data_IF_108285618494
#
_entry.id   IF_108285618494
#
_cell.length_a   1.000
_cell.length_b   1.000
_cell.length_c   1.000
_cell.angle_alpha   90.00
_cell.angle_beta   90.00
_cell.angle_gamma   90.00
#
_symmetry.space_group_name_H-M   'P 1'
#
loop_
_entity.id
_entity.type
_entity.pdbx_description
1 polymer ?
#
# COMPACT_ATOMS: atom_id res chain seq x y z
N UNK A 1 -21.97 -4.91 3.18
CA UNK A 1 -21.34 -4.11 3.28
C UNK A 1 -21.45 -2.83 4.02
N UNK A 2 -20.05 -2.60 3.91
CA UNK A 2 -19.77 -1.16 5.25
C UNK A 2 -18.78 -0.14 4.45
N UNK A 3 -19.28 1.09 4.73
CA UNK A 3 -18.29 2.53 4.27
C UNK A 3 -16.87 2.66 5.69
N UNK A 4 -15.55 2.44 4.90
CA UNK A 4 -15.00 3.00 5.68
C UNK A 4 -14.25 4.09 5.52
N UNK A 5 -14.20 5.43 6.59
CA UNK A 5 -13.34 6.74 6.23
C UNK A 5 -12.16 6.13 6.65
N UNK A 6 -11.21 6.85 6.47
CA UNK A 6 -9.92 7.21 5.89
C UNK A 6 -9.12 8.57 5.31
N UNK A 7 -8.02 9.15 5.72
CA UNK A 7 -7.26 9.32 5.25
C UNK A 7 -6.03 9.64 4.25
N UNK A 8 -5.52 10.69 3.24
CA UNK A 8 -4.55 10.12 2.93
C UNK A 8 -3.08 10.10 3.29
N UNK A 9 -2.42 9.15 3.37
CA UNK A 9 -1.10 9.13 4.01
C UNK A 9 0.16 9.83 3.20
N UNK A 10 -0.10 10.31 2.51
CA UNK A 10 0.96 11.47 1.74
C UNK A 10 1.72 12.84 2.42
N UNK A 11 2.65 12.99 2.21
CA UNK A 11 3.20 14.15 2.74
C UNK A 11 2.32 15.14 1.97
N UNK A 12 1.63 16.08 2.48
CA UNK A 12 1.12 17.36 1.77
C UNK A 12 -0.39 17.94 2.47
N UNK A 13 -0.08 19.00 2.61
CA UNK A 13 -1.31 19.70 3.57
C UNK A 13 -2.58 19.55 3.52
N UNK A 14 -2.38 18.86 2.47
CA UNK A 14 -4.24 18.62 1.75
C UNK A 14 -5.24 17.93 2.86
N UNK A 15 -4.29 16.99 3.31
CA UNK A 15 -4.76 16.24 4.07
C UNK A 15 -6.34 15.58 3.66
N UNK A 16 -6.07 15.03 2.34
CA UNK A 16 -7.86 14.43 2.04
C UNK A 16 -8.35 13.29 2.61
N UNK A 17 -9.51 13.33 2.74
CA UNK A 17 -10.12 12.38 3.54
C UNK A 17 -10.77 11.38 2.37
N UNK A 18 -10.95 10.38 2.49
CA UNK A 18 -11.41 9.38 1.60
C UNK A 18 -12.51 7.99 2.26
N UNK A 19 -13.18 7.74 1.55
CA UNK A 19 -14.44 6.68 2.10
C UNK A 19 -14.08 5.18 1.17
N UNK A 20 -13.88 4.22 1.44
CA UNK A 20 -13.95 2.98 0.58
C UNK A 20 -15.63 2.65 1.38
N UNK A 21 -15.74 1.58 0.48
CA UNK A 21 -16.97 0.77 0.62
C UNK A 21 -15.94 -0.54 0.44
N UNK A 22 -16.51 -1.48 1.41
CA UNK A 22 -16.00 -2.76 1.37
C UNK A 22 -17.00 -4.03 1.80
N UNK A 23 -17.06 -4.97 0.93
CA UNK A 23 -17.65 -6.10 0.26
C UNK A 23 -18.26 -7.01 1.68
N UNK A 24 -18.74 -7.86 1.26
CA UNK A 24 -18.67 -8.96 2.93
C UNK A 24 -17.30 -9.93 2.95
N UNK A 25 -16.58 -9.73 2.04
CA UNK A 25 -15.52 -10.36 1.85
C UNK A 25 -14.51 -9.82 2.38
N UNK A 26 -14.31 -8.72 2.64
CA UNK A 26 -13.49 -7.47 2.64
C UNK A 26 -12.29 -7.20 1.87
N UNK A 27 -13.30 -6.94 0.92
CA UNK A 27 -12.68 -6.80 -0.50
C UNK A 27 -12.83 -4.77 -0.74
N UNK A 28 -12.21 -3.99 -0.95
CA UNK A 28 -12.44 -2.36 -1.10
C UNK A 28 -13.09 -2.64 -2.71
N UNK A 29 -14.40 -2.10 -3.20
CA UNK A 29 -15.04 -2.21 -3.76
C UNK A 29 -15.49 -1.01 -4.75
N UNK A 30 -15.26 -0.06 -3.89
CA UNK A 30 -15.30 1.43 -3.92
C UNK A 30 -14.57 2.46 -3.34
N UNK A 31 -13.59 3.03 -4.46
CA UNK A 31 -12.86 4.68 -3.13
C UNK A 31 -13.48 5.87 -4.03
N UNK A 32 -13.49 6.54 -2.98
CA UNK A 32 -13.57 8.01 -3.55
C UNK A 32 -13.48 9.28 -2.49
N UNK A 33 -13.04 10.24 -2.52
CA UNK A 33 -12.99 11.48 -1.78
C UNK A 33 -14.22 11.36 -0.64
N UNK A 34 -13.74 11.96 0.86
CA UNK A 34 -15.06 12.38 1.46
C UNK A 34 -15.65 13.29 0.98
N UNK A 35 -16.47 13.63 0.38
CA UNK A 35 -17.36 15.07 0.28
C UNK A 35 -17.56 15.99 1.72
N UNK A 36 -17.55 15.22 2.96
CA UNK A 36 -17.58 15.88 4.15
C UNK A 36 -16.41 16.49 4.28
N UNK A 37 -14.94 16.10 4.07
CA UNK A 37 -14.00 17.21 3.74
C UNK A 37 -14.12 18.35 3.98
N UNK A 38 -13.65 19.25 4.82
CA UNK A 38 -14.03 20.72 5.01
C UNK A 38 -13.33 21.39 3.86
N UNK A 39 -12.04 20.79 2.90
CA UNK A 39 -11.06 21.19 2.27
C UNK A 39 -11.08 21.02 1.09
N UNK A 40 -11.02 19.30 0.98
CA UNK A 40 -10.84 18.84 -0.47
C UNK A 40 -12.16 18.80 -1.20
N UNK A 41 -13.64 18.46 -0.37
CA UNK A 41 -14.83 18.11 -0.59
C UNK A 41 -14.97 16.88 -1.42
N UNK A 42 -14.62 16.33 -1.09
CA UNK A 42 -14.78 15.08 -2.07
C UNK A 42 -13.41 14.78 -3.35
N UNK A 43 -12.79 15.79 -3.68
CA UNK A 43 -11.95 15.85 -4.78
C UNK A 43 -10.75 15.01 -3.96
N UNK A 44 -10.15 13.93 -5.24
CA UNK A 44 -9.02 13.30 -4.54
C UNK A 44 -7.98 13.61 -5.96
N UNK A 45 -6.29 13.54 -5.36
CA UNK A 45 -5.71 13.90 -6.50
C UNK A 45 -5.45 12.69 -7.80
N UNK A 46 -4.84 12.44 -8.58
CA UNK A 46 -4.03 11.46 -9.71
C UNK A 46 -3.89 10.27 -8.74
N UNK A 47 -2.76 10.29 -8.17
CA UNK A 47 -2.01 9.28 -6.84
C UNK A 47 -3.06 8.68 -6.24
N UNK A 48 -4.21 9.16 -5.64
CA UNK A 48 -5.04 8.76 -4.69
C UNK A 48 -6.06 8.02 -5.34
N UNK A 49 -6.30 8.45 -6.77
CA UNK A 49 -7.47 7.54 -7.33
C UNK A 49 -7.24 6.08 -7.91
N UNK A 50 -5.78 5.69 -7.48
CA UNK A 50 -5.71 4.23 -8.52
C UNK A 50 -5.26 3.44 -7.34
N UNK A 51 -5.76 3.73 -5.76
CA UNK A 51 -4.97 3.08 -4.59
C UNK A 51 -5.58 1.49 -4.70
N UNK A 52 -6.77 1.43 -4.87
CA UNK A 52 -7.49 0.07 -4.94
C UNK A 52 -7.09 -0.96 -6.17
N UNK A 53 -6.55 -0.17 -6.86
CA UNK A 53 -5.68 -1.06 -8.27
C UNK A 53 -4.44 -1.69 -8.21
N UNK A 54 -3.77 -0.44 -7.03
CA UNK A 54 -2.56 -0.85 -6.80
C UNK A 54 -2.49 -2.20 -5.64
N UNK A 55 -3.59 -2.19 -4.61
CA UNK A 55 -4.01 -2.73 -3.63
C UNK A 55 -3.88 -4.29 -4.44
N UNK A 56 -4.44 -4.68 -5.30
CA UNK A 56 -5.16 -5.64 -5.93
C UNK A 56 -4.12 -6.04 -7.09
N UNK A 57 -3.08 -5.36 -7.07
CA UNK A 57 -2.28 -5.51 -8.26
C UNK A 57 -1.73 -7.07 -8.68
N UNK A 58 -1.56 -7.65 -9.63
CA UNK A 58 -1.31 -8.94 -9.50
C UNK A 58 0.58 -8.87 -9.37
N UNK A 59 1.33 -8.18 -9.79
CA UNK A 59 2.37 -7.46 -9.37
C UNK A 59 2.85 -7.08 -8.41
N UNK A 60 2.21 -6.59 -7.32
CA UNK A 60 2.56 -6.30 -6.06
C UNK A 60 3.08 -7.67 -4.81
N UNK A 61 4.33 -7.19 -4.70
CA UNK A 61 5.07 -8.36 -3.54
C UNK A 61 4.10 -8.06 -2.11
N UNK A 62 3.90 -9.99 -1.93
CA UNK A 62 2.77 -10.13 -0.92
C UNK A 62 3.99 -10.43 0.01
N UNK A 63 5.14 -10.91 -0.55
CA UNK A 63 5.91 -11.73 0.42
C UNK A 63 7.56 -11.20 0.10
N UNK A 64 8.31 -11.63 1.29
CA UNK A 64 9.61 -10.95 1.75
C UNK A 64 10.27 -11.76 0.45
N UNK A 65 11.45 -11.21 -0.31
CA UNK A 65 11.79 -11.94 -1.63
C UNK A 65 13.38 -11.17 -1.50
N UNK A 66 14.49 -12.22 -1.61
CA UNK A 66 15.57 -12.28 -1.34
C UNK A 66 16.11 -12.55 -2.97
N UNK A 67 17.02 -11.49 -3.27
CA UNK A 67 18.14 -11.36 -4.66
C UNK A 67 18.70 -12.54 -4.98
N UNK A 68 18.53 -13.59 -5.60
CA UNK A 68 19.62 -14.61 -5.75
C UNK A 68 20.46 -14.84 -6.94
N UNK A 69 20.17 -13.74 -7.70
CA UNK A 69 21.23 -13.54 -8.99
C UNK A 69 21.86 -12.15 -8.94
N UNK A 70 22.88 -11.93 -9.71
CA UNK A 70 23.49 -10.52 -10.03
C UNK A 70 22.57 -9.63 -9.70
N UNK A 71 23.19 -8.45 -9.23
CA UNK A 71 22.34 -7.28 -9.41
C UNK A 71 21.79 -6.63 -10.36
N UNK A 72 20.51 -6.30 -10.88
CA UNK A 72 19.90 -5.99 -11.93
C UNK A 72 18.80 -7.40 -12.80
N UNK A 73 19.81 -8.44 -12.55
CA UNK A 73 19.17 -9.49 -13.28
C UNK A 73 17.49 -9.87 -12.82
N UNK A 74 17.00 -9.10 -12.17
CA UNK A 74 15.39 -9.53 -11.93
C UNK A 74 14.78 -10.96 -10.99
N UNK A 75 15.95 -11.42 -10.63
CA UNK A 75 15.92 -12.62 -9.98
C UNK A 75 16.20 -12.89 -8.22
N UNK A 76 14.91 -13.32 -7.91
CA UNK A 76 14.48 -13.13 -6.48
C UNK A 76 14.06 -14.66 -6.24
N UNK A 77 14.01 -15.23 -4.98
CA UNK A 77 13.41 -16.34 -4.83
C UNK A 77 12.68 -15.62 -3.09
N UNK A 78 11.57 -16.56 -2.92
CA UNK A 78 10.89 -16.13 -1.94
C UNK A 78 11.58 -16.63 -0.56
N UNK A 79 11.89 -15.67 0.78
CA UNK A 79 12.04 -16.07 1.76
C UNK A 79 11.06 -15.85 3.01
N UNK A 80 11.20 -16.44 4.01
CA UNK A 80 10.35 -16.41 5.30
C UNK A 80 10.75 -14.88 5.60
N UNK A 81 9.19 -14.33 6.71
CA UNK A 81 9.84 -13.06 7.52
C UNK A 81 10.90 -12.89 8.43
N UNK A 82 10.70 -14.16 9.28
CA UNK A 82 11.85 -14.50 10.44
C UNK A 82 13.61 -14.37 9.67
N UNK A 83 13.80 -14.93 8.07
CA UNK A 83 14.97 -15.15 7.50
C UNK A 83 15.20 -13.26 6.92
N UNK A 84 14.04 -12.70 6.77
CA UNK A 84 14.01 -11.51 6.07
C UNK A 84 14.63 -10.35 7.09
N UNK A 85 13.98 -10.51 8.34
CA UNK A 85 13.95 -9.85 9.63
C UNK A 85 15.54 -10.01 9.75
N UNK A 86 16.07 -11.14 10.19
CA UNK A 86 17.63 -11.71 10.66
C UNK A 86 18.63 -11.11 9.84
N UNK A 87 18.24 -11.48 8.57
CA UNK A 87 19.28 -11.07 7.98
C UNK A 87 19.65 -9.11 7.71
N UNK A 88 18.46 -8.31 7.55
CA UNK A 88 18.23 -7.01 7.78
C UNK A 88 18.69 -6.88 8.78
N UNK A 89 18.75 -7.18 9.85
CA UNK A 89 19.18 -7.06 11.62
C UNK A 89 20.79 -6.99 11.65
N UNK A 90 21.29 -8.24 11.05
CA UNK A 90 22.33 -8.88 11.39
C UNK A 90 22.97 -7.36 10.56
N UNK A 91 22.87 -7.12 8.93
CA UNK A 91 23.39 -6.04 8.36
C UNK A 91 23.51 -4.57 9.26
N UNK A 92 22.68 -4.02 9.94
CA UNK A 92 22.52 -3.12 10.64
C UNK A 92 23.49 -2.98 11.66
N UNK A 93 23.44 -4.65 12.41
CA UNK A 93 24.69 -5.12 13.62
C UNK A 93 26.02 -4.82 13.71
N UNK A 94 26.28 -4.95 11.43
CA UNK A 94 27.86 -4.76 11.06
C UNK A 94 27.94 -3.15 10.98
N UNK A 95 27.51 -2.40 10.80
CA UNK A 95 27.28 -1.34 10.66
C UNK A 95 27.91 -0.16 11.49
#
# INVERSE_FOLDING_TARGET
MKKVHGACPHDCPDTCAWVVTVNDEGEAIEFHGDPDHPFTKGALCSKLKRYPQRVYSQERVLYPLKRSGPKGSGEFVRISWDQAIEEVSSKFKET
#
